data_IF_107887761765
#
_entry.id   IF_107887761765
#
_cell.length_a   1.000
_cell.length_b   1.000
_cell.length_c   1.000
_cell.angle_alpha   90.00
_cell.angle_beta   90.00
_cell.angle_gamma   90.00
#
_symmetry.space_group_name_H-M   'P 1'
#
loop_
_entity.id
_entity.type
_entity.pdbx_description
1 polymer ?
#
# COMPACT_ATOMS: atom_id res chain seq x y z
N UNK A 1 -39.16 49.07 20.83
CA UNK A 1 -38.53 47.86 21.30
C UNK A 1 -38.59 46.28 20.47
N UNK A 2 -39.44 46.14 19.35
CA UNK A 2 -39.77 44.93 18.90
C UNK A 2 -38.52 45.24 17.51
N UNK A 3 -38.43 46.15 16.73
CA UNK A 3 -37.13 46.17 15.91
C UNK A 3 -35.71 45.67 15.95
N UNK A 4 -35.29 46.41 17.32
CA UNK A 4 -33.88 46.62 17.91
C UNK A 4 -33.61 44.81 18.34
N UNK A 5 -35.03 44.31 19.12
CA UNK A 5 -34.91 43.00 19.48
C UNK A 5 -34.28 41.96 18.22
N UNK A 6 -35.23 42.18 17.41
CA UNK A 6 -35.04 41.97 15.93
C UNK A 6 -33.84 41.50 15.42
N UNK A 7 -33.17 42.68 15.49
CA UNK A 7 -32.00 42.71 14.78
C UNK A 7 -30.82 41.93 15.56
N UNK A 8 -31.27 42.07 16.84
CA UNK A 8 -29.98 41.56 17.82
C UNK A 8 -30.49 40.06 17.60
N UNK A 9 -31.44 39.70 17.57
CA UNK A 9 -31.38 37.95 17.37
C UNK A 9 -30.59 37.95 15.98
N UNK A 10 -30.73 38.49 14.68
CA UNK A 10 -30.51 38.29 13.39
C UNK A 10 -28.57 38.40 13.92
N UNK A 11 -28.41 39.04 14.70
CA UNK A 11 -26.58 39.51 14.79
C UNK A 11 -26.17 38.06 15.39
N UNK A 12 -26.91 37.62 16.22
CA UNK A 12 -26.87 36.55 17.03
C UNK A 12 -26.76 35.23 16.46
N UNK A 13 -27.93 35.09 15.24
CA UNK A 13 -28.09 33.93 14.53
C UNK A 13 -26.59 33.81 13.68
N UNK A 14 -26.50 35.03 12.65
CA UNK A 14 -25.33 35.17 11.81
C UNK A 14 -23.36 35.05 12.91
N UNK A 15 -23.28 35.43 14.13
CA UNK A 15 -22.11 35.39 15.18
C UNK A 15 -22.43 33.55 14.96
N UNK A 16 -23.18 32.47 15.15
CA UNK A 16 -23.15 31.58 15.73
C UNK A 16 -22.47 30.56 14.42
N UNK A 17 -22.33 31.28 13.21
CA UNK A 17 -21.67 30.96 11.95
C UNK A 17 -19.99 29.84 12.30
N UNK A 18 -20.40 28.93 12.78
CA UNK A 18 -19.47 28.14 11.79
C UNK A 18 -17.80 28.39 12.78
N UNK A 19 -17.66 27.79 13.83
CA UNK A 19 -16.39 27.35 14.43
C UNK A 19 -15.83 26.16 13.87
N UNK A 20 -15.37 26.33 12.82
CA UNK A 20 -14.63 25.43 11.86
C UNK A 20 -13.57 24.96 12.78
N UNK A 21 -14.11 24.03 12.87
CA UNK A 21 -12.88 21.99 13.87
C UNK A 21 -11.91 22.14 12.85
N UNK A 22 -10.74 22.20 13.38
CA UNK A 22 -9.77 22.20 12.91
C UNK A 22 -9.67 20.53 13.08
N UNK A 23 -9.78 19.77 12.11
CA UNK A 23 -9.57 18.78 11.94
C UNK A 23 -8.14 18.66 12.29
N UNK A 24 -7.29 18.08 13.30
CA UNK A 24 -5.82 17.84 13.60
C UNK A 24 -5.96 16.84 12.29
N UNK A 25 -4.89 17.51 11.42
CA UNK A 25 -4.30 16.78 10.51
C UNK A 25 -3.18 15.51 11.37
N UNK A 26 -3.75 14.40 11.51
CA UNK A 26 -2.92 13.33 12.40
C UNK A 26 -1.95 13.14 10.92
N UNK A 27 -0.37 13.09 11.40
CA UNK A 27 0.49 12.91 10.82
C UNK A 27 0.47 11.44 10.05
N UNK A 28 0.33 11.18 8.53
CA UNK A 28 1.22 10.08 8.30
C UNK A 28 1.08 8.63 8.44
N UNK A 29 -0.04 7.99 9.49
CA UNK A 29 -0.07 6.51 9.78
C UNK A 29 -1.09 5.77 8.84
N UNK A 30 -1.80 6.95 7.64
CA UNK A 30 -3.23 5.92 6.89
C UNK A 30 -2.65 5.30 5.76
N UNK A 31 -3.09 4.09 5.46
CA UNK A 31 -2.98 4.02 4.56
C UNK A 31 -3.50 4.81 3.17
N UNK A 32 -2.53 4.73 2.02
CA UNK A 32 -2.91 6.03 1.19
C UNK A 32 -3.70 5.24 0.07
N UNK A 33 -5.02 5.13 -0.14
CA UNK A 33 -5.57 4.91 -1.65
C UNK A 33 -5.37 5.10 -2.67
N UNK A 34 -5.89 5.61 -3.85
CA UNK A 34 -5.52 5.90 -5.13
C UNK A 34 -6.53 6.78 -5.43
N UNK A 35 -6.25 8.05 -5.06
CA UNK A 35 -7.50 9.27 -5.64
C UNK A 35 -8.21 9.68 -6.87
N UNK A 36 -7.98 8.11 -7.59
CA UNK A 36 -9.30 8.66 -9.14
C UNK A 36 -10.35 6.79 -8.83
N UNK A 37 -9.65 6.63 -8.14
CA UNK A 37 -10.03 4.99 -7.89
C UNK A 37 -10.57 4.20 -6.76
N UNK A 38 -10.17 4.88 -5.25
CA UNK A 38 -10.27 4.34 -4.21
C UNK A 38 -10.01 3.38 -4.16
N UNK A 39 -8.79 2.61 -4.75
CA UNK A 39 -8.47 0.89 -4.64
C UNK A 39 -7.30 1.11 -3.68
N UNK A 40 -6.85 0.22 -3.16
CA UNK A 40 -5.28 -0.31 -2.83
C UNK A 40 -5.11 -1.83 -2.99
N UNK A 41 -3.89 -2.11 -4.14
CA UNK A 41 -4.02 -2.85 -4.76
C UNK A 41 -2.90 -3.57 -3.53
N UNK A 42 -2.43 -5.06 -3.61
CA UNK A 42 -1.69 -5.57 -2.52
C UNK A 42 -1.37 -6.96 -3.52
N UNK A 43 0.29 -7.11 -3.79
CA UNK A 43 0.62 -8.07 -4.80
C UNK A 43 1.63 -8.97 -3.59
N UNK A 44 1.01 -10.45 -3.13
CA UNK A 44 1.22 -10.84 -2.23
C UNK A 44 2.65 -12.09 -2.79
N UNK A 45 3.69 -12.42 -2.60
CA UNK A 45 4.56 -13.50 -2.73
C UNK A 45 4.66 -14.27 -2.14
N UNK A 46 4.60 -15.49 -2.17
CA UNK A 46 4.52 -16.47 -1.38
C UNK A 46 5.73 -17.24 -1.43
N UNK A 47 6.80 -18.06 -0.50
CA UNK A 47 7.20 -19.08 -0.53
C UNK A 47 8.59 -19.26 -1.64
N UNK A 48 8.89 -18.25 -1.92
CA UNK A 48 9.76 -17.81 -3.54
C UNK A 48 11.25 -18.45 -3.11
N UNK A 49 11.23 -19.34 -2.11
CA UNK A 49 12.84 -19.99 -1.81
C UNK A 49 13.98 -18.98 -2.40
N UNK A 50 13.95 -17.79 -2.35
CA UNK A 50 15.00 -17.30 -2.78
C UNK A 50 16.39 -17.26 -2.00
N UNK A 51 17.58 -16.99 -2.39
CA UNK A 51 18.90 -16.89 -1.66
C UNK A 51 20.08 -16.47 -2.71
N UNK A 52 20.71 -17.03 -3.56
CA UNK A 52 22.20 -16.20 -3.51
C UNK A 52 21.79 -15.48 -4.92
N UNK A 53 20.66 -15.43 -5.74
CA UNK A 53 20.96 -14.67 -6.41
C UNK A 53 21.33 -15.52 -7.81
N UNK A 54 22.24 -15.07 -8.78
CA UNK A 54 23.07 -15.79 -9.85
C UNK A 54 23.60 -17.08 -8.89
N UNK A 55 23.89 -17.88 -8.06
CA UNK A 55 25.04 -18.44 -7.42
C UNK A 55 23.76 -20.16 -6.96
N UNK A 56 22.32 -19.33 -7.26
CA UNK A 56 20.93 -20.09 -6.37
C UNK A 56 20.63 -20.59 -7.61
N UNK A 57 20.25 -21.75 -7.65
CA UNK A 57 19.19 -22.57 -8.57
C UNK A 57 17.74 -22.78 -8.27
N UNK A 58 17.28 -22.38 -9.12
CA UNK A 58 15.31 -22.86 -8.59
C UNK A 58 14.94 -23.91 -8.15
N UNK A 59 14.26 -23.70 -7.01
CA UNK A 59 13.79 -25.44 -6.71
C UNK A 59 12.23 -25.39 -7.54
N UNK A 60 11.38 -26.55 -7.18
CA UNK A 60 10.29 -26.92 -7.40
C UNK A 60 9.65 -26.12 -8.98
N UNK A 61 10.33 -26.75 -9.77
CA UNK A 61 10.18 -26.23 -11.49
C UNK A 61 10.90 -27.30 -12.15
N UNK A 62 9.77 -27.64 -13.26
CA UNK A 62 11.38 -28.41 -14.12
C UNK A 62 12.13 -27.49 -14.86
N UNK A 63 13.47 -28.19 -14.71
CA UNK A 63 14.67 -27.30 -14.83
C UNK A 63 14.90 -26.88 -16.21
N UNK A 64 14.70 -25.41 -16.23
CA UNK A 64 15.18 -25.25 -17.51
C UNK A 64 17.13 -24.61 -17.18
N UNK A 65 17.62 -25.06 -18.11
CA UNK A 65 19.47 -25.01 -18.16
C UNK A 65 19.65 -23.44 -17.95
N UNK A 66 20.06 -23.38 -16.77
CA UNK A 66 20.74 -22.07 -16.08
C UNK A 66 19.40 -21.22 -15.20
N UNK A 67 18.27 -21.67 -14.50
CA UNK A 67 17.64 -21.07 -13.83
C UNK A 67 18.46 -20.56 -12.70
N UNK A 68 18.23 -19.70 -12.23
CA UNK A 68 18.66 -19.41 -10.91
C UNK A 68 17.57 -18.08 -10.27
N UNK A 69 17.89 -17.34 -9.00
CA UNK A 69 17.24 -16.54 -8.27
C UNK A 69 16.83 -15.58 -9.25
N UNK A 70 17.96 -15.13 -10.15
CA UNK A 70 17.44 -13.72 -11.52
C UNK A 70 16.84 -13.64 -12.30
N UNK A 71 15.83 -15.52 -12.48
CA UNK A 71 14.69 -15.49 -13.49
C UNK A 71 13.71 -15.11 -12.35
N UNK A 72 13.86 -15.75 -10.89
CA UNK A 72 12.93 -15.16 -9.83
C UNK A 72 12.68 -13.12 -9.98
N UNK A 73 13.59 -13.09 -9.77
CA UNK A 73 13.62 -11.67 -9.65
C UNK A 73 13.27 -11.05 -10.82
N UNK A 74 13.72 -11.17 -12.37
CA UNK A 74 12.97 -10.90 -13.62
C UNK A 74 11.47 -11.17 -13.50
N UNK A 75 10.78 -12.20 -13.16
CA UNK A 75 9.82 -12.07 -12.73
C UNK A 75 8.84 -11.50 -12.41
N UNK A 76 9.61 -11.37 -11.32
CA UNK A 76 8.55 -10.02 -10.18
C UNK A 76 8.90 -8.38 -10.48
N UNK A 77 9.84 -8.27 -10.82
CA UNK A 77 10.11 -7.30 -11.90
C UNK A 77 9.43 -7.11 -13.00
N UNK A 78 9.12 -7.82 -13.60
CA UNK A 78 8.29 -7.70 -14.59
C UNK A 78 6.27 -7.70 -14.08
N UNK A 79 5.62 -8.34 -12.85
CA UNK A 79 4.69 -8.54 -12.49
C UNK A 79 4.33 -7.32 -11.77
N UNK A 80 5.54 -6.78 -10.47
CA UNK A 80 5.12 -5.12 -10.26
C UNK A 80 4.86 -4.38 -11.03
N UNK A 81 5.79 -4.19 -12.34
CA UNK A 81 5.19 -2.96 -13.39
C UNK A 81 3.95 -3.19 -13.86
N UNK A 82 3.31 -4.32 -14.18
CA UNK A 82 2.22 -4.64 -14.81
C UNK A 82 0.71 -4.78 -13.82
N UNK A 83 1.07 -4.97 -12.72
CA UNK A 83 0.48 -5.09 -11.27
C UNK A 83 0.00 -2.96 -10.94
N UNK A 84 1.80 -2.74 -10.68
CA UNK A 84 1.75 -1.68 -10.02
C UNK A 84 0.94 -1.45 -9.18
N UNK A 85 1.44 -2.39 -7.77
CA UNK A 85 0.57 -2.75 -6.29
C UNK A 85 1.24 -1.27 -5.69
N UNK A 86 0.25 -0.81 -4.70
CA UNK A 86 0.52 0.28 -3.74
C UNK A 86 1.46 -0.90 -2.27
N UNK A 87 1.31 -2.00 -2.24
CA UNK A 87 2.15 -2.89 -1.23
C UNK A 87 2.32 -4.26 -1.91
N UNK A 88 3.92 -4.51 -1.45
CA UNK A 88 4.30 -5.84 -2.09
C UNK A 88 4.34 -6.25 -0.59
N UNK A 89 3.99 -8.12 -0.12
CA UNK A 89 4.19 -8.37 0.72
C UNK A 89 4.63 -9.69 0.56
N UNK A 90 5.48 -9.78 1.30
CA UNK A 90 6.75 -11.19 0.87
C UNK A 90 5.92 -12.22 2.57
N UNK A 91 5.15 -13.09 2.14
CA UNK A 91 4.97 -14.38 2.85
C UNK A 91 5.67 -15.42 3.06
N UNK A 92 5.82 -15.90 4.37
CA UNK A 92 6.02 -17.56 4.05
C UNK A 92 7.85 -17.63 3.71
N UNK A 93 8.61 -18.61 3.94
CA UNK A 93 10.38 -18.94 3.98
C UNK A 93 10.48 -18.01 2.68
N UNK A 94 11.70 -16.99 3.41
CA UNK A 94 12.15 -16.00 2.36
C UNK A 94 13.25 -16.64 1.91
N UNK A 95 13.86 -17.43 2.56
CA UNK A 95 15.55 -17.83 2.48
C UNK A 95 14.91 -19.73 2.02
N UNK A 96 15.95 -20.18 1.17
CA UNK A 96 15.96 -21.52 0.55
C UNK A 96 16.34 -22.29 2.10
N UNK A 97 16.07 -23.37 2.20
CA UNK A 97 16.59 -24.20 3.38
C UNK A 97 18.01 -25.06 2.59
N UNK A 98 18.91 -25.15 3.56
CA UNK A 98 19.85 -25.95 3.10
C UNK A 98 19.39 -27.60 2.61
N UNK A 99 18.38 -27.68 3.44
CA UNK A 99 17.93 -29.29 3.31
C UNK A 99 17.10 -29.47 1.95
N UNK A 100 15.96 -28.56 1.10
CA UNK A 100 15.26 -28.63 0.03
C UNK A 100 16.03 -28.70 -1.27
N UNK A 101 16.57 -29.90 -1.23
CA UNK A 101 17.18 -30.84 -2.30
C UNK A 101 16.09 -31.65 -3.36
#
# INVERSE_FOLDING_TARGET
MGILHLLFLLLLVAAVEGRKEKSGGGGGWGLRFRSGSGTFKVVQVADMHYADGRRTGCLDVEVAAGCSDLNTTAFLYRLFRAEDPDLVVFTGRRKKDPDDR
#
